data_IF_728879717644
#
_entry.id   IF_728879717644
#
_cell.length_a   1.000
_cell.length_b   1.000
_cell.length_c   1.000
_cell.angle_alpha   90.00
_cell.angle_beta   90.00
_cell.angle_gamma   90.00
#
_symmetry.space_group_name_H-M   'P 1'
#
loop_
_entity.id
_entity.type
_entity.pdbx_description
1 polymer ?
#
# COMPACT_ATOMS: atom_id res chain seq x y z
N UNK A 1 4.89 -1.77 -3.58
CA UNK A 1 4.38 -2.74 -2.37
C UNK A 1 5.08 -3.64 -1.49
N UNK A 2 5.52 -4.79 -1.84
CA UNK A 2 6.27 -5.82 -1.38
C UNK A 2 7.42 -5.39 -0.60
N UNK A 3 7.50 -6.31 0.45
CA UNK A 3 8.81 -6.19 1.44
C UNK A 3 8.49 -5.88 2.95
N UNK A 4 9.28 -5.80 3.90
CA UNK A 4 9.04 -5.75 5.12
C UNK A 4 9.01 -3.89 5.45
N UNK A 5 8.66 -3.44 6.30
CA UNK A 5 8.42 -2.02 6.58
C UNK A 5 10.05 -1.77 6.77
N UNK A 6 10.30 -0.60 6.39
CA UNK A 6 11.38 0.19 5.84
C UNK A 6 11.30 1.20 6.94
N UNK A 7 12.40 2.24 7.93
CA UNK A 7 12.47 3.30 8.21
C UNK A 7 11.38 4.56 7.91
N UNK A 8 11.44 4.64 6.57
CA UNK A 8 10.64 5.33 6.14
C UNK A 8 8.59 5.44 6.09
N UNK A 9 8.72 3.73 5.93
CA UNK A 9 7.58 3.64 6.58
C UNK A 9 7.29 3.32 7.70
N UNK A 10 7.81 3.36 8.72
CA UNK A 10 7.83 3.66 9.86
C UNK A 10 7.28 4.98 10.37
N UNK A 11 8.36 5.48 9.89
CA UNK A 11 7.99 7.14 10.25
C UNK A 11 6.90 7.63 9.81
N UNK A 12 5.68 7.29 8.54
CA UNK A 12 4.34 7.38 8.28
C UNK A 12 3.50 6.82 9.34
N UNK A 13 3.86 5.39 10.01
CA UNK A 13 2.89 4.75 10.40
C UNK A 13 3.12 5.86 11.83
N UNK A 14 4.41 5.96 12.39
CA UNK A 14 4.51 6.65 13.61
C UNK A 14 3.84 8.38 13.28
N UNK A 15 3.55 8.93 12.36
CA UNK A 15 3.06 10.47 12.07
C UNK A 15 1.86 9.88 12.26
N UNK A 16 0.96 9.34 11.71
CA UNK A 16 -0.58 8.61 11.86
C UNK A 16 -0.85 8.31 12.60
N UNK A 17 -0.16 7.47 13.58
CA UNK A 17 -0.21 6.86 14.77
C UNK A 17 0.13 8.34 15.92
N UNK A 18 0.48 9.49 16.00
CA UNK A 18 0.75 10.47 16.71
C UNK A 18 -0.64 11.41 16.51
N UNK A 19 -0.89 11.61 15.55
CA UNK A 19 -2.26 12.10 14.96
C UNK A 19 -3.35 11.80 15.78
N UNK A 20 -3.52 10.20 15.83
CA UNK A 20 -4.41 9.22 16.17
C UNK A 20 -4.14 9.72 18.13
N UNK A 21 -3.21 9.98 18.45
CA UNK A 21 -3.46 9.79 19.75
C UNK A 21 -3.42 11.63 20.23
N UNK A 22 -3.46 12.41 19.61
CA UNK A 22 -3.58 13.55 19.99
C UNK A 22 -5.14 13.59 19.39
N UNK A 23 -5.84 12.98 18.81
CA UNK A 23 -7.36 13.44 18.23
C UNK A 23 -8.27 12.58 19.22
N UNK A 24 -7.42 11.43 20.46
CA UNK A 24 -8.02 10.91 21.00
C UNK A 24 -7.74 11.20 22.24
N UNK A 25 -6.75 11.97 22.61
CA UNK A 25 -6.59 13.10 24.15
C UNK A 25 -7.45 14.49 23.86
N UNK A 26 -7.44 14.82 22.79
CA UNK A 26 -8.11 16.35 22.54
C UNK A 26 -9.66 15.67 22.74
N UNK A 27 -9.72 14.97 21.88
CA UNK A 27 -11.97 14.14 21.77
C UNK A 27 -12.01 13.49 23.63
N UNK A 28 -10.89 13.11 24.20
CA UNK A 28 -11.59 12.47 25.46
C UNK A 28 -10.95 13.46 26.77
N UNK A 29 -10.29 14.68 26.60
CA UNK A 29 -10.27 16.04 27.22
C UNK A 29 -11.46 16.52 27.06
N UNK A 30 -12.11 17.21 26.12
CA UNK A 30 -13.51 17.76 25.56
C UNK A 30 -14.57 16.88 26.19
N UNK A 31 -14.88 15.82 26.45
CA UNK A 31 -16.03 14.87 26.57
C UNK A 31 -16.05 14.94 28.32
N UNK A 32 -14.48 14.54 29.07
CA UNK A 32 -14.11 14.30 30.48
C UNK A 32 -14.49 15.73 30.91
N UNK A 33 -13.88 17.21 30.73
CA UNK A 33 -14.01 18.05 31.63
C UNK A 33 -13.65 19.47 30.51
N UNK A 34 -15.15 19.49 29.76
CA UNK A 34 -15.43 20.00 28.84
C UNK A 34 -14.72 21.37 29.33
N UNK A 35 -15.16 22.29 29.92
CA UNK A 35 -14.80 23.21 30.21
C UNK A 35 -13.65 23.74 31.20
N UNK A 36 -12.97 22.43 31.61
CA UNK A 36 -11.43 22.83 31.68
C UNK A 36 -10.74 22.59 30.40
N UNK A 37 -11.33 21.75 29.17
CA UNK A 37 -10.68 22.21 27.94
C UNK A 37 -10.82 23.41 27.79
N UNK A 38 -12.15 24.06 27.62
CA UNK A 38 -12.22 25.26 27.12
C UNK A 38 -11.55 26.28 27.43
N UNK A 39 -11.29 26.69 28.60
CA UNK A 39 -10.21 27.36 29.20
C UNK A 39 -8.67 27.07 29.03
N UNK A 40 -8.28 26.16 28.83
CA UNK A 40 -7.24 25.25 28.76
C UNK A 40 -6.39 25.76 27.82
N UNK A 41 -7.30 26.13 26.27
CA UNK A 41 -7.04 27.07 24.76
C UNK A 41 -7.11 28.38 25.26
N UNK A 42 -6.14 28.91 25.19
CA UNK A 42 -6.46 30.43 25.51
C UNK A 42 -7.45 31.06 23.80
N UNK A 43 -7.06 30.47 23.09
CA UNK A 43 -7.91 31.12 21.68
C UNK A 43 -9.03 30.53 21.51
N UNK A 44 -9.88 29.88 22.58
CA UNK A 44 -11.01 29.10 22.26
C UNK A 44 -12.08 29.86 23.21
N UNK A 45 -11.64 30.58 24.09
CA UNK A 45 -13.24 31.23 24.77
C UNK A 45 -13.47 32.87 23.82
N UNK A 46 -12.33 33.22 23.21
CA UNK A 46 -12.73 34.40 22.23
C UNK A 46 -13.45 33.79 20.74
N UNK A 47 -13.89 32.41 20.72
CA UNK A 47 -15.25 32.00 19.55
C UNK A 47 -16.49 32.20 19.99
N UNK A 48 -16.44 33.07 21.63
CA UNK A 48 -17.79 32.58 22.06
C UNK A 48 -18.05 31.86 23.30
N UNK A 49 -19.01 32.44 23.83
CA UNK A 49 -19.57 31.70 25.29
C UNK A 49 -19.63 30.01 25.08
N UNK A 50 -18.69 29.13 26.19
CA UNK A 50 -18.83 27.93 26.52
C UNK A 50 -20.44 27.66 26.55
N UNK A 51 -20.23 25.81 25.71
CA UNK A 51 -21.56 25.28 25.36
C UNK A 51 -21.20 23.52 25.62
N UNK A 52 -21.42 23.12 26.25
CA UNK A 52 -20.78 21.64 26.83
C UNK A 52 -21.54 20.72 26.16
N UNK A 53 -22.48 20.99 25.40
CA UNK A 53 -23.01 20.08 24.25
C UNK A 53 -22.26 20.13 22.86
N UNK A 54 -21.77 21.39 22.59
CA UNK A 54 -21.07 21.64 21.31
C UNK A 54 -19.61 21.12 21.67
N UNK A 55 -19.22 21.73 22.78
CA UNK A 55 -17.80 21.19 23.00
C UNK A 55 -17.86 19.05 22.77
N UNK A 56 -19.10 18.81 23.09
CA UNK A 56 -19.12 17.06 23.40
C UNK A 56 -19.23 16.68 21.98
N UNK A 57 -20.02 17.68 20.85
CA UNK A 57 -20.06 16.96 19.31
C UNK A 57 -18.65 17.00 18.28
N UNK A 58 -17.54 18.09 19.40
CA UNK A 58 -16.39 18.89 18.74
C UNK A 58 -15.82 17.28 19.01
N UNK A 59 -15.57 17.02 20.34
CA UNK A 59 -15.22 15.56 21.34
C UNK A 59 -15.20 14.47 20.66
N UNK A 60 -16.54 14.18 19.96
CA UNK A 60 -16.94 13.16 19.26
C UNK A 60 -16.49 12.96 17.49
N UNK A 61 -16.20 14.04 17.11
CA UNK A 61 -15.78 14.17 15.86
C UNK A 61 -14.21 13.69 16.12
N UNK A 62 -13.29 14.49 17.11
CA UNK A 62 -12.08 14.23 17.56
C UNK A 62 -11.95 12.11 17.50
N UNK A 63 -12.62 11.73 18.68
CA UNK A 63 -12.46 10.72 18.56
C UNK A 63 -12.63 9.76 17.39
N UNK A 64 -13.74 9.91 16.59
CA UNK A 64 -14.49 9.18 15.49
C UNK A 64 -12.92 9.64 14.60
N UNK A 65 -12.08 10.80 14.26
CA UNK A 65 -11.06 10.67 13.49
C UNK A 65 -9.91 10.26 14.37
N UNK A 66 -9.53 9.90 15.27
CA UNK A 66 -9.08 8.89 16.69
C UNK A 66 -8.94 7.51 15.90
N UNK A 67 -10.07 7.19 15.98
CA UNK A 67 -10.19 5.59 16.08
C UNK A 67 -9.70 4.86 14.60
N UNK A 68 -10.65 5.91 13.13
CA UNK A 68 -10.18 5.68 11.96
C UNK A 68 -8.94 5.70 11.49
N UNK A 69 -8.16 7.42 12.20
CA UNK A 69 -6.29 6.82 12.03
C UNK A 69 -5.88 6.32 12.81
N UNK A 70 -5.97 5.27 14.30
CA UNK A 70 -5.37 4.20 15.00
C UNK A 70 -5.64 3.01 14.28
N UNK A 71 -7.02 2.61 13.39
CA UNK A 71 -6.72 1.61 12.41
C UNK A 71 -6.13 1.71 11.48
N UNK A 72 -6.30 3.06 10.91
CA UNK A 72 -5.20 3.18 9.88
C UNK A 72 -3.40 2.95 9.92
N UNK A 73 -3.24 3.33 11.08
CA UNK A 73 -1.88 3.34 11.60
C UNK A 73 -1.36 2.27 11.79
N UNK A 74 -1.92 0.54 12.29
CA UNK A 74 -1.68 -0.45 12.04
C UNK A 74 -1.02 -0.99 10.87
N UNK A 75 -1.52 -0.73 9.56
CA UNK A 75 -1.24 -1.13 8.36
C UNK A 75 -1.52 0.17 7.24
N UNK A 76 -0.86 1.24 7.58
CA UNK A 76 -0.99 2.65 6.78
C UNK A 76 -0.89 2.23 5.08
N UNK A 77 -0.29 1.04 4.48
CA UNK A 77 -0.14 0.69 3.28
C UNK A 77 -1.71 0.52 2.70
N UNK A 78 -2.06 -0.91 3.34
CA UNK A 78 -3.01 -0.80 2.99
C UNK A 78 -4.62 -0.22 3.71
N UNK A 79 -4.37 0.37 4.32
CA UNK A 79 -5.36 1.05 5.17
C UNK A 79 -5.46 2.47 5.22
N UNK A 80 -4.49 2.94 4.16
CA UNK A 80 -4.44 4.57 3.82
C UNK A 80 -5.90 5.55 3.43
N UNK A 81 -7.15 4.59 2.78
CA UNK A 81 -8.07 5.26 2.97
C UNK A 81 -8.96 5.77 4.33
N UNK A 82 -8.64 4.59 5.13
CA UNK A 82 -9.40 5.06 6.47
C UNK A 82 -8.23 6.50 7.12
N UNK A 83 -6.74 6.40 6.96
CA UNK A 83 -6.58 8.02 7.38
C UNK A 83 -6.67 8.86 6.44
N UNK A 84 -7.11 8.61 5.16
CA UNK A 84 -7.36 9.50 4.75
C UNK A 84 -9.19 10.16 4.81
N UNK A 85 -9.83 9.43 5.35
CA UNK A 85 -11.09 9.56 6.16
C UNK A 85 -11.15 10.18 7.32
N UNK A 86 -9.72 9.21 8.28
CA UNK A 86 -10.34 9.50 9.54
C UNK A 86 -9.62 11.17 9.73
N UNK A 87 -8.99 11.34 8.69
CA UNK A 87 -8.04 12.98 8.83
C UNK A 87 -9.15 14.00 7.94
N UNK A 88 -10.61 13.79 7.20
CA UNK A 88 -11.40 15.10 6.62
C UNK A 88 -11.80 16.14 7.69
N UNK A 89 -12.17 15.58 8.58
CA UNK A 89 -12.68 16.80 9.45
C UNK A 89 -12.06 17.46 10.14
N UNK A 90 -10.53 17.10 10.61
CA UNK A 90 -9.56 17.56 11.01
C UNK A 90 -9.08 18.29 10.02
N UNK A 91 -8.89 18.11 8.60
CA UNK A 91 -8.32 19.34 7.36
C UNK A 91 -9.60 20.33 7.18
N UNK A 92 -11.23 19.93 7.33
CA UNK A 92 -12.53 20.39 7.32
C UNK A 92 -12.23 21.92 8.33
N UNK A 93 -11.60 21.46 9.62
CA UNK A 93 -11.73 22.32 10.91
C UNK A 93 -10.78 22.90 10.38
N UNK A 94 -9.38 22.94 10.23
CA UNK A 94 -8.13 23.79 9.69
C UNK A 94 -8.38 24.80 8.79
N UNK A 95 -9.14 24.42 7.78
CA UNK A 95 -10.29 25.21 6.71
C UNK A 95 -10.80 25.85 7.24
N UNK A 96 -11.62 25.69 8.33
CA UNK A 96 -12.76 26.63 8.56
C UNK A 96 -12.06 27.58 9.22
N UNK A 97 -10.83 27.70 10.03
CA UNK A 97 -9.93 28.84 10.40
C UNK A 97 -9.41 29.19 9.50
N UNK A 98 -8.67 28.97 8.81
CA UNK A 98 -8.24 29.51 7.06
C UNK A 98 -9.40 30.53 6.63
N UNK A 99 -10.29 30.18 6.98
CA UNK A 99 -11.70 30.92 6.19
C UNK A 99 -11.72 32.03 7.20
N UNK A 100 -12.28 31.55 8.24
CA UNK A 100 -12.71 32.88 9.39
C UNK A 100 -11.24 33.94 9.62
N UNK A 101 -9.98 33.45 9.05
CA UNK A 101 -8.92 34.74 9.27
C UNK A 101 -8.89 35.57 7.85
N UNK A 102 -9.42 34.62 6.53
CA UNK A 102 -9.85 35.49 5.62
C UNK A 102 -10.53 36.57 5.29
N UNK A 103 -11.92 36.20 6.10
CA UNK A 103 -13.15 37.42 6.61
C UNK A 103 -13.07 37.77 7.46
N UNK A 104 -12.12 38.05 8.21
CA UNK A 104 -11.91 38.67 9.37
C UNK A 104 -12.66 38.62 10.57
N UNK A 105 -13.49 37.26 10.92
CA UNK A 105 -13.91 37.00 11.84
C UNK A 105 -12.54 36.66 13.40
N UNK A 106 -11.51 36.07 12.68
CA UNK A 106 -10.39 35.62 13.62
C UNK A 106 -9.64 36.55 12.80
N UNK A 107 -8.54 37.05 14.38
CA UNK A 107 -7.01 37.46 13.53
C UNK A 107 -6.24 36.49 13.36
N UNK A 108 -5.18 37.24 12.68
CA UNK A 108 -4.17 36.17 12.48
C UNK A 108 -3.08 36.04 13.11
N UNK A 109 -2.71 36.95 14.14
CA UNK A 109 -2.08 36.56 15.57
C UNK A 109 -2.82 35.17 16.31
N UNK A 110 -4.08 35.18 16.06
CA UNK A 110 -4.76 33.74 17.02
C UNK A 110 -4.94 32.91 15.61
N UNK A 111 -4.76 32.80 14.82
CA UNK A 111 -4.75 32.09 13.54
C UNK A 111 -3.71 30.96 13.85
N UNK A 112 -2.63 31.96 14.00
CA UNK A 112 -1.12 30.98 14.20
C UNK A 112 -0.90 30.74 15.55
N UNK A 113 -1.40 31.43 16.47
CA UNK A 113 -0.98 30.21 17.89
C UNK A 113 -2.25 28.62 17.37
N UNK A 114 -3.51 28.75 16.76
CA UNK A 114 -4.19 27.29 16.32
C UNK A 114 -3.45 26.74 14.94
N UNK A 115 -2.35 27.29 14.73
CA UNK A 115 -2.17 26.57 13.61
C UNK A 115 -1.60 24.84 13.89
N UNK A 116 -0.82 24.84 15.32
CA UNK A 116 -0.32 23.77 15.19
C UNK A 116 -1.33 22.66 16.14
N UNK A 117 -2.52 23.15 16.49
CA UNK A 117 -3.35 22.35 16.90
C UNK A 117 -4.45 21.83 15.61
N UNK A 118 -4.72 22.45 14.71
CA UNK A 118 -5.71 22.66 13.63
C UNK A 118 -5.53 22.48 12.48
N UNK A 119 -4.10 22.74 11.87
CA UNK A 119 -3.37 22.40 10.72
C UNK A 119 -2.57 21.66 10.35
N UNK A 120 -1.55 21.38 11.78
CA UNK A 120 -0.45 20.34 12.27
C UNK A 120 -0.97 18.60 12.07
N UNK A 121 -1.81 18.66 12.53
CA UNK A 121 -2.58 17.24 12.70
C UNK A 121 -3.13 16.35 10.88
N UNK A 122 -3.78 17.41 9.81
CA UNK A 122 -4.03 16.85 8.75
C UNK A 122 -2.96 16.91 8.03
N UNK A 123 -1.43 17.77 8.52
CA UNK A 123 -0.70 18.31 7.32
C UNK A 123 0.18 16.65 7.83
N UNK A 124 0.34 16.19 9.25
CA UNK A 124 0.98 15.24 9.06
C UNK A 124 0.83 13.68 8.73
N UNK A 125 -1.00 13.93 8.56
CA UNK A 125 -1.33 12.92 7.89
C UNK A 125 -1.16 12.78 6.08
N UNK A 126 -1.20 14.19 5.77
CA UNK A 126 -1.30 13.93 4.03
C UNK A 126 0.07 13.74 3.91
N UNK A 127 1.42 14.11 4.81
CA UNK A 127 2.91 14.20 4.51
C UNK A 127 3.10 12.36 4.64
N UNK A 128 2.62 12.39 5.76
CA UNK A 128 2.52 10.24 5.83
C UNK A 128 1.80 9.91 4.27
N UNK A 129 0.99 9.83 4.28
CA UNK A 129 0.50 9.28 2.83
C UNK A 129 1.05 9.81 1.48
N UNK A 130 1.50 10.74 1.40
CA UNK A 130 2.72 11.23 0.13
C UNK A 130 3.85 10.79 0.65
N UNK A 131 4.41 10.32 1.76
CA UNK A 131 5.62 9.05 1.54
C UNK A 131 5.09 7.95 1.00
N UNK A 132 4.12 7.29 1.56
CA UNK A 132 3.24 5.93 0.99
C UNK A 132 3.51 6.06 -0.49
N UNK A 133 2.53 6.94 -1.31
CA UNK A 133 2.14 7.16 -2.20
C UNK A 133 3.86 6.95 -3.40
N UNK A 134 4.39 8.31 -3.13
CA UNK A 134 5.40 8.45 -3.73
C UNK A 134 6.42 7.13 -3.83
N UNK A 135 6.76 6.75 -2.80
CA UNK A 135 6.92 4.85 -2.24
C UNK A 135 6.63 3.52 -3.29
N UNK A 136 5.26 3.82 -4.01
CA UNK A 136 4.23 3.31 -4.45
C UNK A 136 4.43 1.80 -3.18
N UNK A 137 3.66 2.06 -1.95
CA UNK A 137 3.94 1.45 -1.04
C UNK A 137 2.42 1.07 -0.71
N UNK A 138 1.53 2.03 -0.97
CA UNK A 138 -0.22 1.91 -0.90
C UNK A 138 -1.14 1.65 -1.66
N UNK A 139 -1.48 0.11 -1.01
CA UNK A 139 -2.43 -0.75 -1.63
C UNK A 139 -3.54 0.66 -3.10
N UNK A 140 -3.47 -0.10 -4.51
CA UNK A 140 -3.68 0.67 -5.19
C UNK A 140 -5.60 0.43 -5.20
N UNK A 141 -6.12 -0.25 -4.18
CA UNK A 141 -7.60 -0.02 -4.15
C UNK A 141 -7.90 1.58 -3.43
N UNK A 142 -9.55 1.71 -4.09
CA UNK A 142 -9.80 3.07 -3.72
C UNK A 142 -9.08 3.85 -4.69
N UNK A 143 -8.04 4.11 -5.67
CA UNK A 143 -7.81 4.65 -6.70
C UNK A 143 -9.06 5.02 -7.72
N UNK A 144 -8.91 6.41 -8.34
CA UNK A 144 -9.77 6.28 -9.15
C UNK A 144 -9.32 5.53 -10.53
N UNK A 145 -10.28 5.33 -11.13
CA UNK A 145 -10.30 4.68 -12.40
C UNK A 145 -9.19 4.69 -13.53
N UNK A 146 -9.11 6.48 -13.92
CA UNK A 146 -8.69 7.02 -14.34
C UNK A 146 -7.12 6.83 -14.36
N UNK A 147 -7.04 7.31 -12.88
CA UNK A 147 -5.59 7.37 -12.17
C UNK A 147 -4.69 5.95 -12.05
N UNK A 148 -5.77 5.07 -11.69
CA UNK A 148 -4.94 3.45 -11.85
C UNK A 148 -4.36 3.48 -13.04
N UNK A 149 -5.38 3.16 -14.51
CA UNK A 149 -5.25 3.61 -15.58
C UNK A 149 -3.98 3.73 -16.19
N UNK A 150 -3.81 5.05 -16.00
CA UNK A 150 -2.59 5.61 -16.41
C UNK A 150 -1.54 5.48 -15.69
N UNK A 151 -1.33 4.99 -14.41
CA UNK A 151 -0.35 4.21 -13.59
C UNK A 151 0.19 3.13 -14.68
N UNK A 152 -0.79 2.15 -14.48
CA UNK A 152 -0.44 0.80 -15.29
C UNK A 152 0.00 1.37 -16.69
N UNK A 153 -0.68 1.90 -17.85
CA UNK A 153 -0.40 1.93 -19.30
C UNK A 153 1.11 2.76 -18.51
N UNK A 154 1.69 3.56 -17.71
CA UNK A 154 3.21 3.84 -17.70
C UNK A 154 4.02 2.75 -17.07
N UNK A 155 3.83 1.86 -16.42
CA UNK A 155 4.55 0.75 -15.88
C UNK A 155 4.28 -0.45 -16.53
N UNK A 156 3.39 -1.06 -17.60
CA UNK A 156 3.71 -1.85 -18.50
C UNK A 156 2.83 -1.04 -19.96
N UNK A 157 3.31 -0.75 -20.74
CA UNK A 157 2.56 0.23 -21.55
C UNK A 157 2.45 -0.56 -22.74
N UNK A 158 3.15 -1.99 -22.76
CA UNK A 158 2.48 -2.68 -24.48
C UNK A 158 1.62 -4.01 -23.59
N UNK A 159 1.38 -4.02 -22.20
CA UNK A 159 0.89 -4.90 -21.98
C UNK A 159 -0.15 -4.44 -20.92
N UNK A 160 -0.84 -3.18 -21.19
CA UNK A 160 -2.31 -2.66 -20.08
C UNK A 160 -3.51 -3.02 -20.66
N UNK A 161 -3.96 -3.71 -21.97
CA UNK A 161 -4.96 -3.86 -22.48
C UNK A 161 -5.58 -5.04 -21.76
N UNK A 162 -5.11 -5.82 -21.11
CA UNK A 162 -6.23 -6.65 -20.63
C UNK A 162 -6.52 -6.15 -19.07
N UNK A 163 -5.98 -5.08 -18.17
CA UNK A 163 -6.39 -4.57 -17.41
C UNK A 163 -7.44 -3.04 -17.79
N UNK A 164 -6.96 -2.40 -19.14
CA UNK A 164 -8.61 -1.70 -19.77
C UNK A 164 -9.57 -2.57 -19.89
N UNK A 165 -9.55 -4.37 -20.52
CA UNK A 165 -10.40 -4.74 -20.59
C UNK A 165 -11.58 -5.09 -19.27
N UNK A 166 -10.50 -5.24 -18.01
CA UNK A 166 -11.28 -5.49 -17.05
C UNK A 166 -12.07 -4.12 -16.46
N UNK A 167 -11.17 -3.26 -16.63
CA UNK A 167 -11.61 -2.15 -16.49
C UNK A 167 -13.16 -1.76 -17.11
N UNK A 168 -13.47 -1.98 -18.46
CA UNK A 168 -14.76 -1.50 -19.04
C UNK A 168 -16.16 -2.77 -18.88
N UNK A 169 -15.48 -3.77 -17.89
CA UNK A 169 -15.94 -5.03 -17.44
C UNK A 169 -16.90 -4.75 -16.11
N UNK A 170 -18.42 -5.25 -16.37
CA UNK A 170 -19.11 -4.46 -15.32
C UNK A 170 -19.23 -5.42 -14.11
N UNK A 171 -20.04 -5.26 -13.02
CA UNK A 171 -19.88 -5.77 -11.70
C UNK A 171 -18.56 -5.74 -10.53
N UNK A 172 -18.08 -3.98 -11.14
CA UNK A 172 -16.70 -3.94 -10.14
C UNK A 172 -15.84 -4.76 -10.72
N UNK A 173 -15.33 -5.19 -11.44
CA UNK A 173 -13.95 -5.98 -11.72
C UNK A 173 -12.99 -5.57 -11.65
N UNK A 174 -12.60 -4.41 -11.77
CA UNK A 174 -11.07 -3.46 -12.14
C UNK A 174 -11.07 -3.14 -10.49
N UNK A 175 -11.96 -2.98 -9.50
CA UNK A 175 -11.84 -2.63 -8.25
C UNK A 175 -11.84 -4.21 -7.37
N UNK A 176 -12.39 -5.02 -7.08
CA UNK A 176 -11.94 -6.68 -6.65
C UNK A 176 -10.56 -6.46 -7.52
N UNK A 177 -10.05 -6.41 -8.87
CA UNK A 177 -8.71 -6.82 -9.10
C UNK A 177 -7.85 -5.96 -8.53
N UNK A 178 -7.55 -4.78 -7.99
CA UNK A 178 -7.47 -3.87 -7.01
C UNK A 178 -6.96 -4.63 -6.07
N UNK A 179 -8.04 -4.88 -4.93
CA UNK A 179 -7.74 -5.72 -4.11
C UNK A 179 -7.18 -7.27 -4.19
N UNK A 180 -7.36 -7.78 -5.09
CA UNK A 180 -5.87 -8.83 -5.68
C UNK A 180 -4.72 -8.56 -5.72
N UNK A 181 -4.08 -7.65 -6.49
CA UNK A 181 -3.09 -7.24 -6.49
C UNK A 181 -1.74 -7.12 -5.49
N UNK A 182 -2.57 -5.96 -4.35
CA UNK A 182 -1.70 -6.86 -3.09
C UNK A 182 -1.69 -8.08 -2.58
N UNK A 183 -2.48 -9.19 -2.51
CA UNK A 183 -1.96 -10.89 -2.30
C UNK A 183 -1.10 -11.12 -3.46
N UNK A 184 -1.07 -10.41 -4.83
CA UNK A 184 0.03 -11.76 -5.63
C UNK A 184 1.63 -10.86 -5.60
N UNK A 185 1.49 -9.89 -5.01
CA UNK A 185 2.57 -8.72 -4.39
C UNK A 185 3.34 -9.32 -2.96
N UNK A 186 2.41 -9.83 -2.18
CA UNK A 186 3.07 -9.96 -0.73
C UNK A 186 4.11 -10.63 -0.75
N UNK A 187 5.08 -9.65 -0.05
CA UNK A 187 6.31 -10.02 0.73
C UNK A 187 6.28 -9.78 2.19
N UNK A 188 6.60 -10.44 3.40
CA UNK A 188 7.24 -9.62 4.72
C UNK A 188 8.55 -10.01 4.62
N UNK A 189 9.07 -11.71 4.86
CA UNK A 189 10.58 -12.34 5.30
C UNK A 189 11.07 -12.73 3.88
N UNK A 190 10.58 -12.92 3.02
CA UNK A 190 11.47 -13.56 1.88
C UNK A 190 12.28 -12.91 1.26
N UNK A 191 13.84 -13.06 1.21
CA UNK A 191 14.83 -12.08 0.23
C UNK A 191 14.12 -11.68 -1.03
N UNK A 192 14.42 -10.93 -1.18
CA UNK A 192 14.01 -10.18 -2.97
C UNK A 192 14.57 -11.19 -4.17
N UNK A 193 15.40 -11.82 -3.71
CA UNK A 193 15.94 -12.86 -5.00
C UNK A 193 15.24 -14.11 -4.92
N UNK A 194 15.00 -14.19 -3.75
CA UNK A 194 14.34 -16.00 -3.81
C UNK A 194 12.66 -15.83 -4.20
N UNK A 195 11.96 -14.70 -3.59
CA UNK A 195 10.78 -14.25 -4.57
C UNK A 195 10.23 -13.96 -5.36
N UNK A 196 11.87 -13.24 -6.07
CA UNK A 196 11.86 -12.99 -7.47
C UNK A 196 12.48 -14.21 -8.52
N UNK A 197 12.72 -15.16 -7.77
CA UNK A 197 13.00 -16.34 -9.00
C UNK A 197 11.86 -16.88 -8.61
N UNK A 198 11.13 -17.25 -7.18
CA UNK A 198 10.07 -18.05 -7.46
C UNK A 198 8.75 -17.40 -8.68
N UNK A 199 8.52 -16.54 -8.33
CA UNK A 199 7.90 -15.58 -9.37
C UNK A 199 8.06 -15.76 -10.90
N UNK A 200 9.13 -16.22 -11.23
CA UNK A 200 10.20 -16.04 -12.35
C UNK A 200 9.75 -17.43 -13.22
N UNK A 201 10.44 -18.36 -11.74
CA UNK A 201 9.67 -19.89 -12.76
C UNK A 201 8.70 -20.17 -12.36
N UNK A 202 7.71 -20.14 -11.74
CA UNK A 202 5.61 -20.00 -12.19
C UNK A 202 5.73 -19.29 -13.49
N UNK A 203 5.68 -17.94 -13.86
CA UNK A 203 5.44 -17.76 -14.95
C UNK A 203 5.93 -17.96 -16.06
N UNK A 204 7.13 -18.97 -16.26
CA UNK A 204 8.01 -19.55 -17.48
C UNK A 204 6.75 -20.51 -17.62
N UNK A 205 6.36 -21.40 -16.92
CA UNK A 205 5.48 -22.53 -17.03
C UNK A 205 4.31 -22.44 -17.93
N UNK A 206 3.76 -20.83 -17.48
CA UNK A 206 2.16 -20.24 -18.22
C UNK A 206 2.58 -19.93 -19.50
N UNK A 207 4.26 -19.81 -20.28
CA UNK A 207 5.07 -19.34 -21.19
C UNK A 207 4.58 -17.99 -21.65
N UNK A 208 4.59 -16.71 -20.39
CA UNK A 208 4.19 -15.65 -20.76
C UNK A 208 5.80 -14.78 -20.82
N UNK A 209 5.84 -14.77 -22.01
CA UNK A 209 7.67 -14.06 -22.06
C UNK A 209 7.91 -12.69 -21.54
N UNK A 210 6.73 -11.60 -21.71
CA UNK A 210 6.15 -10.29 -20.99
C UNK A 210 6.09 -10.29 -19.87
N UNK A 211 5.45 -11.16 -18.85
CA UNK A 211 4.89 -11.37 -17.20
C UNK A 211 6.29 -11.48 -16.99
N UNK A 212 6.89 -12.73 -17.03
CA UNK A 212 8.13 -13.19 -16.76
C UNK A 212 9.24 -11.44 -16.96
N UNK A 213 9.23 -11.06 -17.38
CA UNK A 213 10.06 -9.45 -17.50
C UNK A 213 9.72 -8.80 -16.94
N UNK A 214 7.93 -8.72 -16.90
CA UNK A 214 7.06 -7.55 -15.67
C UNK A 214 8.00 -8.16 -14.40
N UNK A 215 7.61 -9.03 -14.44
CA UNK A 215 8.11 -10.20 -12.55
C UNK A 215 9.97 -9.41 -12.45
N UNK A 216 10.58 -9.72 -13.21
CA UNK A 216 12.20 -9.53 -13.27
C UNK A 216 12.06 -8.01 -13.15
N UNK A 217 11.35 -7.27 -13.77
CA UNK A 217 11.39 -5.88 -13.69
C UNK A 217 10.97 -5.21 -12.18
N UNK A 218 10.01 -6.09 -11.64
CA UNK A 218 9.89 -5.58 -9.98
C UNK A 218 10.88 -6.25 -9.30
N UNK A 219 11.62 -6.87 -9.70
CA UNK A 219 12.72 -7.56 -8.72
C UNK A 219 13.78 -7.02 -8.81
N UNK A 220 13.92 -6.18 -9.96
CA UNK A 220 15.09 -5.45 -10.07
C UNK A 220 15.08 -4.19 -9.14
N UNK A 221 13.60 -3.65 -9.12
CA UNK A 221 12.72 -2.73 -8.57
C UNK A 221 13.22 -2.90 -7.03
N UNK A 222 13.16 -4.39 -6.35
CA UNK A 222 13.57 -4.66 -5.43
C UNK A 222 15.19 -4.76 -5.13
N UNK A 223 15.65 -4.65 -5.99
CA UNK A 223 17.46 -4.76 -5.54
C UNK A 223 18.13 -5.74 -5.86
N UNK A 224 17.23 -6.61 -6.62
CA UNK A 224 17.72 -8.09 -7.15
C UNK A 224 19.10 -8.20 -8.34
N UNK A 225 19.95 -8.42 -8.18
CA UNK A 225 21.21 -7.97 -9.65
C UNK A 225 20.36 -8.61 -10.93
N UNK A 226 20.88 -8.05 -12.26
CA UNK A 226 20.97 -8.36 -13.30
C UNK A 226 20.84 -9.66 -13.65
N UNK A 227 22.05 -9.70 -13.21
CA UNK A 227 22.75 -11.31 -13.17
C UNK A 227 21.98 -12.58 -12.92
N UNK A 228 21.45 -12.16 -11.68
CA UNK A 228 20.46 -13.60 -10.81
C UNK A 228 19.16 -13.34 -11.77
N UNK A 229 18.61 -12.32 -12.09
CA UNK A 229 17.39 -12.00 -12.92
C UNK A 229 17.43 -12.75 -14.39
N UNK A 230 18.42 -12.44 -14.97
CA UNK A 230 18.83 -13.09 -16.39
C UNK A 230 18.91 -14.63 -16.51
N UNK A 231 19.56 -15.45 -15.43
CA UNK A 231 20.16 -16.38 -15.28
C UNK A 231 17.87 -17.05 -14.96
N UNK A 232 17.75 -16.28 -13.97
CA UNK A 232 15.74 -16.95 -13.91
C UNK A 232 15.25 -16.89 -14.96
N UNK A 233 15.54 -15.95 -16.10
CA UNK A 233 14.70 -15.83 -17.32
C UNK A 233 15.38 -16.77 -18.34
N UNK A 234 16.00 -16.97 -18.53
CA UNK A 234 17.14 -18.08 -18.97
C UNK A 234 16.88 -19.59 -18.22
N UNK A 235 15.52 -19.90 -17.50
CA UNK A 235 15.27 -21.04 -17.38
C UNK A 235 15.93 -21.38 -15.94
N UNK A 236 16.65 -20.33 -15.07
CA UNK A 236 17.21 -21.20 -14.17
C UNK A 236 18.43 -21.42 -13.67
N UNK A 237 19.47 -21.85 -14.91
CA UNK A 237 20.50 -22.32 -15.27
C UNK A 237 21.11 -21.12 -14.97
N UNK A 238 22.07 -21.38 -13.85
CA UNK A 238 23.41 -20.74 -13.25
C UNK A 238 22.49 -19.50 -12.17
N UNK A 239 21.72 -20.02 -11.74
CA UNK A 239 21.20 -19.63 -10.20
C UNK A 239 21.74 -19.70 -9.08
N UNK A 240 22.45 -19.08 -7.84
CA UNK A 240 22.61 -19.58 -7.26
C UNK A 240 22.13 -20.45 -5.84
N UNK A 241 22.20 -21.24 -5.32
CA UNK A 241 21.22 -22.21 -4.92
C UNK A 241 20.33 -22.13 -4.40
N UNK A 242 19.93 -20.92 -3.28
CA UNK A 242 19.01 -20.05 -2.62
C UNK A 242 17.71 -20.29 -3.59
N UNK A 243 17.99 -19.31 -4.98
CA UNK A 243 17.46 -18.76 -5.95
C UNK A 243 16.71 -20.06 -6.96
N UNK A 244 17.83 -20.77 -6.87
CA UNK A 244 17.54 -22.19 -7.75
C UNK A 244 16.15 -22.70 -6.93
N UNK A 245 16.53 -23.25 -6.16
CA UNK A 245 15.53 -23.71 -5.10
C UNK A 245 14.62 -23.23 -5.53
N UNK A 246 14.50 -21.91 -5.32
CA UNK A 246 12.77 -21.38 -5.09
C UNK A 246 12.56 -21.13 -6.81
N UNK A 247 13.42 -20.78 -7.41
CA UNK A 247 12.78 -20.96 -9.34
C UNK A 247 12.13 -22.69 -9.44
N UNK A 248 12.66 -23.62 -9.16
CA UNK A 248 11.86 -24.67 -8.72
C UNK A 248 10.54 -25.16 -8.02
N UNK A 249 10.53 -24.46 -7.03
CA UNK A 249 9.32 -24.41 -6.24
C UNK A 249 8.44 -23.75 -7.18
N UNK A 250 9.12 -22.66 -7.76
CA UNK A 250 7.52 -21.63 -7.74
C UNK A 250 7.20 -22.46 -9.34
N UNK A 251 8.22 -23.58 -10.47
CA UNK A 251 7.76 -24.22 -11.23
C UNK A 251 6.61 -25.33 -10.77
N UNK A 252 7.14 -25.95 -10.13
CA UNK A 252 6.47 -27.19 -9.06
C UNK A 252 4.91 -26.79 -8.87
N UNK A 253 4.93 -25.30 -8.25
CA UNK A 253 3.54 -25.12 -7.87
C UNK A 253 2.58 -24.10 -9.19
N UNK A 254 3.51 -23.85 -10.05
CA UNK A 254 2.71 -23.32 -11.18
C UNK A 254 2.14 -24.78 -12.34
N UNK A 255 2.90 -25.94 -12.30
CA UNK A 255 2.58 -27.29 -12.90
C UNK A 255 1.80 -28.32 -12.17
N UNK A 256 1.64 -28.01 -10.93
CA UNK A 256 1.36 -28.71 -10.06
C UNK A 256 2.04 -29.93 -9.77
N UNK A 257 3.22 -29.91 -9.88
CA UNK A 257 4.16 -30.78 -9.60
C UNK A 257 4.40 -32.10 -7.86
N UNK A 258 4.23 -33.08 -8.48
CA UNK A 258 4.33 -34.21 -7.07
C UNK A 258 5.57 -33.65 -6.29
N UNK A 259 6.68 -33.08 -6.93
CA UNK A 259 7.84 -32.69 -6.26
C UNK A 259 7.45 -31.19 -5.44
N UNK A 260 6.23 -30.48 -5.54
CA UNK A 260 6.25 -29.18 -4.80
C UNK A 260 6.03 -29.53 -3.38
N UNK A 261 5.83 -30.93 -2.83
CA UNK A 261 6.09 -30.65 -1.32
C UNK A 261 7.16 -30.98 -1.03
N UNK A 262 8.03 -31.81 -1.67
CA UNK A 262 9.19 -31.99 -1.65
C UNK A 262 10.77 -30.49 -1.43
N UNK A 263 10.20 -30.09 -2.80
CA UNK A 263 10.59 -28.49 -2.84
C UNK A 263 10.83 -27.66 -1.12
N UNK A 264 9.16 -27.75 -1.34
CA UNK A 264 8.20 -26.76 -0.26
C UNK A 264 8.82 -27.23 1.09
N UNK A 265 9.14 -28.45 1.80
CA UNK A 265 9.94 -28.64 2.85
C UNK A 265 11.32 -28.18 3.04
N UNK A 266 12.24 -28.13 1.69
CA UNK A 266 13.64 -27.94 1.62
C UNK A 266 13.79 -26.09 1.85
N UNK A 267 12.68 -25.62 1.37
CA UNK A 267 12.35 -24.01 0.83
C UNK A 267 12.14 -23.93 2.96
N UNK A 268 11.45 -24.57 3.50
CA UNK A 268 10.46 -24.43 4.89
C UNK A 268 11.89 -24.78 5.92
N UNK A 269 12.97 -25.67 5.28
CA UNK A 269 14.27 -26.19 6.18
C UNK A 269 15.31 -24.83 6.07
N UNK A 270 15.46 -24.22 5.24
CA UNK A 270 16.55 -23.76 4.70
C UNK A 270 15.91 -22.11 5.50
N UNK A 271 14.62 -21.40 5.17
CA UNK A 271 14.29 -20.14 5.41
C UNK A 271 13.01 -20.04 6.29
N UNK A 272 12.32 -21.15 6.95
CA UNK A 272 11.42 -21.14 7.67
C UNK A 272 10.16 -21.29 6.90
N UNK A 273 8.92 -21.52 7.94
CA UNK A 273 7.36 -21.11 7.64
C UNK A 273 7.49 -20.30 6.64
N UNK A 274 7.46 -18.71 7.31
CA UNK A 274 6.99 -17.54 7.00
C UNK A 274 6.87 -17.75 5.06
N UNK A 275 8.71 -17.80 5.06
CA UNK A 275 9.22 -18.03 3.62
C UNK A 275 8.44 -18.96 2.86
N UNK A 276 8.34 -20.23 2.88
CA UNK A 276 7.78 -21.42 1.93
C UNK A 276 6.12 -20.75 1.92
N UNK A 277 5.30 -19.92 2.70
CA UNK A 277 3.82 -19.41 2.22
C UNK A 277 3.96 -18.14 1.59
N UNK A 278 5.29 -17.19 1.75
CA UNK A 278 5.14 -16.17 0.88
C UNK A 278 5.16 -16.64 -0.58
N UNK A 279 6.42 -17.66 -0.91
CA UNK A 279 6.99 -18.11 -2.28
C UNK A 279 6.00 -19.17 -2.99
N UNK A 280 4.76 -20.04 -1.85
CA UNK A 280 4.00 -20.70 -2.73
C UNK A 280 2.53 -19.80 -2.67
N UNK A 281 2.50 -18.59 -2.07
CA UNK A 281 1.55 -17.27 -2.11
C UNK A 281 1.42 -16.78 -3.70
N UNK A 282 3.00 -16.02 -3.89
CA UNK A 282 3.50 -15.95 -4.83
C UNK A 282 3.38 -16.30 -6.22
N UNK A 283 3.76 -17.75 -6.37
CA UNK A 283 4.09 -18.14 -7.25
C UNK A 283 2.37 -18.95 -7.74
N UNK A 284 1.42 -18.84 -6.81
CA UNK A 284 0.21 -19.48 -7.32
C UNK A 284 -0.56 -18.03 -7.87
N UNK A 285 -0.07 -17.20 -7.10
CA UNK A 285 -0.96 -15.99 -7.72
C UNK A 285 -0.80 -15.27 -8.71
N UNK A 286 0.81 -15.20 -9.19
CA UNK A 286 1.51 -14.56 -10.01
C UNK A 286 0.40 -14.97 -11.21
N UNK A 287 0.14 -16.59 -11.46
CA UNK A 287 -0.67 -16.89 -12.76
C UNK A 287 -1.57 -15.93 -13.29
N UNK A 288 -2.05 -15.79 -12.09
CA UNK A 288 -3.63 -14.57 -12.70
C UNK A 288 -3.25 -14.41 -14.11
N UNK A 289 -2.20 -13.13 -13.84
CA UNK A 289 -2.09 -12.47 -15.04
C UNK A 289 -1.57 -13.26 -16.30
N UNK A 290 -1.12 -14.56 -16.53
CA UNK A 290 -0.79 -14.49 -17.34
C UNK A 290 -2.32 -15.32 -17.83
N UNK A 291 -2.66 -16.29 -17.18
CA UNK A 291 -3.79 -17.08 -17.60
C UNK A 291 -5.13 -16.08 -17.89
N UNK A 292 -5.38 -14.83 -17.42
CA UNK A 292 -6.23 -13.73 -17.97
C UNK A 292 -6.02 -13.56 -19.22
N UNK A 293 -4.58 -13.10 -19.25
CA UNK A 293 -3.89 -12.27 -20.99
C UNK A 293 -4.95 -13.31 -21.57
N UNK A 294 -4.45 -14.70 -21.92
CA UNK A 294 -4.58 -15.84 -22.47
C UNK A 294 -5.80 -16.37 -22.56
N UNK A 295 -6.99 -16.03 -21.64
CA UNK A 295 -8.03 -16.65 -21.77
C UNK A 295 -8.75 -15.29 -22.24
N UNK A 296 -8.55 -14.34 -22.64
CA UNK A 296 -8.85 -12.95 -23.04
C UNK A 296 -8.61 -12.94 -24.76
N UNK A 297 -7.65 -13.54 -24.60
CA UNK A 297 -6.53 -13.83 -26.46
C UNK A 297 -5.70 -13.08 -26.72
N UNK A 298 -5.38 -12.16 -25.96
CA UNK A 298 -4.44 -10.66 -25.60
C UNK A 298 -3.28 -11.40 -25.70
N UNK A 299 -2.67 -12.50 -25.54
CA UNK A 299 -1.28 -13.26 -25.45
C UNK A 299 -1.50 -14.67 -26.68
N UNK A 300 -0.39 -14.47 -27.65
CA UNK A 300 -0.20 -15.93 -28.25
C UNK A 300 1.45 -16.65 -28.14
N UNK A 301 1.69 -17.49 -27.31
CA UNK A 301 3.07 -17.93 -26.95
C UNK A 301 3.99 -17.17 -27.29
N UNK A 302 4.79 -16.47 -26.67
CA UNK A 302 6.26 -15.46 -26.53
C UNK A 302 7.29 -15.76 -26.22
N UNK A 303 8.46 -15.77 -26.41
CA UNK A 303 9.64 -15.70 -26.03
C UNK A 303 10.10 -14.37 -24.92
N UNK A 304 10.48 -14.86 -23.57
CA UNK A 304 11.16 -14.00 -23.06
C UNK A 304 12.38 -13.41 -24.15
N UNK A 305 12.22 -12.22 -23.52
CA UNK A 305 14.05 -10.66 -24.04
C UNK A 305 14.51 -11.20 -23.16
N UNK A 306 16.05 -10.77 -22.85
CA UNK A 306 16.76 -10.28 -21.99
C UNK A 306 16.65 -9.16 -21.44
N UNK A 307 16.89 -8.99 -20.20
CA UNK A 307 16.82 -7.42 -19.43
C UNK A 307 18.13 -6.33 -20.03
N UNK A 308 17.55 -5.98 -20.61
CA UNK A 308 19.03 -5.02 -21.35
C UNK A 308 19.71 -3.88 -20.40
N UNK A 309 20.88 -3.40 -20.57
CA UNK A 309 21.92 -2.33 -20.09
C UNK A 309 21.20 -1.47 -19.85
#
# INVERSE_FOLDING_TARGET
>A
MSGPYDTLDRVAQIMIALVALFAFANGAFMLIAPLDWYYAIPTVPASGPANTHFIGDIGLAYLSSAVMLGYAAVNPKMRWMAALAGTLWLLAHGILHIYETIVGICSPDRFVQDIPGVLGPPVFVFVALAILFIRQKAAPTGLPKSLFLGFIDRMIPDESQYVHEIARAPGHALEKFMHFMPASSHRHAAPASVLGAARIGAVLVEDCGPCALTCAQGSLADGVSKETLNAALAGGSGLPDDEALAFRFGEAIARQGADADELGDEVEARFGRTVRLELAMAAAMVRAYPAMKRGLGLTKACSATALTI
#
